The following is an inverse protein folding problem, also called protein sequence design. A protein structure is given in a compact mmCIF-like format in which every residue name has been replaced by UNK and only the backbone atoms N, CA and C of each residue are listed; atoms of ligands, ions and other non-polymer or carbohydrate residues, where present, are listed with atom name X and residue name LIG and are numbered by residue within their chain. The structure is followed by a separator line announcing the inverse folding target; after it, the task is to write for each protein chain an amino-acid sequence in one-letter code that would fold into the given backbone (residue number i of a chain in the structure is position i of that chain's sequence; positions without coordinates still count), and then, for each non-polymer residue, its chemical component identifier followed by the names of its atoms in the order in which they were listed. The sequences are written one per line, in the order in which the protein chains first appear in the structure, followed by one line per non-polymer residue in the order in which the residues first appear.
data_IF_820705342399
#
_entry.id   IF_820705342399
#
_cell.length_a   1.000
_cell.length_b   1.000
_cell.length_c   1.000
_cell.angle_alpha   90.00
_cell.angle_beta   90.00
_cell.angle_gamma   90.00
#
_symmetry.space_group_name_H-M   'P 1'
#
loop_
_entity.id
_entity.type
_entity.pdbx_description
1 polymer ?
#
# COMPACT_ATOMS: atom_id res chain seq x y z
N UNK A 1 42.34 -12.52 31.82
CA UNK A 1 41.90 -13.47 30.70
C UNK A 1 40.28 -13.06 29.70
N UNK A 2 40.40 -12.68 29.02
CA UNK A 2 39.08 -12.29 28.00
C UNK A 2 37.82 -11.25 28.45
N UNK A 3 38.55 -10.13 27.91
CA UNK A 3 37.09 -9.30 27.59
C UNK A 3 35.85 -10.18 26.39
N UNK A 4 35.29 -10.17 27.12
CA UNK A 4 33.70 -10.83 25.93
C UNK A 4 33.92 -9.56 25.41
N UNK A 5 34.09 -9.31 23.98
CA UNK A 5 33.71 -8.21 22.95
C UNK A 5 31.91 -9.23 22.67
N UNK A 6 31.36 -8.02 23.01
CA UNK A 6 29.91 -8.62 22.71
C UNK A 6 30.06 -7.78 20.94
N UNK A 7 29.97 -8.77 19.93
CA UNK A 7 30.15 -7.79 18.52
C UNK A 7 28.52 -7.78 18.51
N UNK A 8 28.25 -6.16 18.40
CA UNK A 8 27.15 -5.88 18.00
C UNK A 8 27.12 -6.92 16.36
N UNK A 9 25.64 -7.44 16.25
CA UNK A 9 25.11 -8.04 15.03
C UNK A 9 24.71 -6.64 13.99
N UNK A 10 25.42 -6.87 13.51
CA UNK A 10 25.56 -5.44 12.28
C UNK A 10 24.00 -6.24 11.37
N UNK A 11 22.65 -5.99 11.88
CA UNK A 11 22.17 -6.10 11.00
C UNK A 11 21.72 -4.82 11.06
N UNK A 12 21.42 -4.75 9.19
CA UNK A 12 21.53 -3.39 8.15
C UNK A 12 20.50 -2.50 9.13
N UNK A 13 21.67 -1.72 9.62
CA UNK A 13 20.96 0.04 10.28
C UNK A 13 19.93 0.21 9.24
N UNK A 14 18.64 0.26 9.94
CA UNK A 14 17.55 0.92 9.39
C UNK A 14 17.49 2.18 9.28
N UNK A 15 18.70 3.22 9.52
CA UNK A 15 18.81 4.63 9.03
C UNK A 15 18.99 4.66 7.55
N UNK A 16 18.18 4.24 6.42
CA UNK A 16 18.46 4.68 5.20
C UNK A 16 17.68 5.93 5.36
N UNK A 17 19.22 6.95 5.14
CA UNK A 17 19.10 8.45 4.88
C UNK A 17 18.01 8.81 3.72
N UNK A 18 16.56 9.51 4.43
CA UNK A 18 15.61 9.32 2.85
C UNK A 18 16.73 10.45 2.24
N UNK A 19 17.05 10.65 2.12
CA UNK A 19 17.83 11.64 0.56
C UNK A 19 18.79 10.76 -0.12
N UNK A 20 19.13 9.17 0.22
CA UNK A 20 20.20 8.52 -0.43
C UNK A 20 18.89 7.65 -1.60
N UNK A 21 18.97 8.68 -2.95
CA UNK A 21 18.31 7.52 -4.18
C UNK A 21 19.12 6.78 -4.81
N UNK A 22 18.66 5.78 -5.28
CA UNK A 22 18.74 4.62 -5.78
C UNK A 22 18.96 5.11 -7.22
N UNK A 23 19.54 4.35 -8.41
CA UNK A 23 19.56 4.42 -9.44
C UNK A 23 19.47 3.12 -10.06
N UNK A 24 18.06 3.44 -10.96
CA UNK A 24 17.97 2.34 -11.68
C UNK A 24 17.94 2.81 -12.78
N UNK A 25 18.02 1.72 -13.93
CA UNK A 25 17.78 1.67 -15.55
C UNK A 25 17.24 1.26 -15.88
N UNK A 26 16.29 2.17 -17.02
CA UNK A 26 14.97 1.61 -17.53
C UNK A 26 14.95 1.53 -18.93
N UNK A 27 14.46 0.65 -19.45
CA UNK A 27 14.33 0.36 -21.02
C UNK A 27 13.98 1.83 -21.90
N UNK A 28 14.85 2.17 -22.51
CA UNK A 28 14.67 3.09 -23.59
C UNK A 28 13.05 3.40 -24.33
N UNK A 29 12.43 2.22 -24.42
CA UNK A 29 11.25 2.65 -24.76
C UNK A 29 10.41 3.37 -23.80
N UNK A 30 10.61 2.98 -22.50
CA UNK A 30 9.56 3.12 -21.39
C UNK A 30 9.94 4.56 -20.98
N UNK A 31 11.39 5.01 -21.26
CA UNK A 31 11.96 6.25 -20.79
C UNK A 31 11.65 7.63 -21.82
N UNK A 32 11.74 6.94 -22.91
CA UNK A 32 11.17 7.84 -24.26
C UNK A 32 9.59 8.45 -24.44
N UNK A 33 9.37 6.99 -23.33
CA UNK A 33 7.31 7.12 -23.40
C UNK A 33 7.18 8.42 -22.18
N UNK A 34 7.91 8.34 -21.31
CA UNK A 34 8.10 9.12 -19.50
C UNK A 34 8.16 10.23 -20.07
N UNK A 35 9.51 10.43 -21.11
CA UNK A 35 9.67 12.02 -20.98
C UNK A 35 8.34 12.73 -22.47
N UNK A 36 8.18 12.01 -23.41
CA UNK A 36 7.01 12.43 -24.30
C UNK A 36 5.58 13.07 -23.63
N UNK A 37 5.83 12.17 -22.27
CA UNK A 37 4.33 12.29 -21.65
C UNK A 37 4.52 13.42 -20.22
N UNK A 38 5.55 13.79 -19.85
CA UNK A 38 6.35 14.75 -19.12
C UNK A 38 5.36 16.50 -19.56
N UNK A 39 5.39 16.82 -20.53
CA UNK A 39 4.86 17.94 -20.80
C UNK A 39 3.28 18.59 -20.60
N UNK A 40 2.57 17.40 -20.88
CA UNK A 40 1.31 17.37 -20.73
C UNK A 40 0.66 16.88 -18.89
N UNK A 41 1.97 16.57 -18.55
CA UNK A 41 1.50 16.05 -16.74
C UNK A 41 2.17 17.95 -15.70
N UNK A 42 1.50 17.63 -14.58
CA UNK A 42 2.35 18.63 -13.73
C UNK A 42 3.35 18.33 -13.01
N UNK A 43 4.35 17.41 -13.49
CA UNK A 43 5.34 17.61 -13.10
C UNK A 43 6.28 17.82 -13.81
N UNK A 44 7.59 18.85 -12.74
CA UNK A 44 8.41 19.86 -13.72
C UNK A 44 9.82 18.66 -14.13
N UNK A 45 9.76 17.19 -13.55
CA UNK A 45 11.14 16.40 -13.88
C UNK A 45 10.46 14.91 -13.91
N UNK A 46 11.43 13.99 -14.65
CA UNK A 46 10.92 12.53 -15.05
C UNK A 46 11.27 11.89 -13.52
N UNK A 47 12.16 12.29 -12.75
CA UNK A 47 12.00 11.71 -11.33
C UNK A 47 11.11 12.07 -10.20
N UNK A 48 9.95 12.90 -10.19
CA UNK A 48 9.31 13.20 -9.97
C UNK A 48 7.85 12.40 -10.48
N UNK A 49 7.82 12.59 -11.73
CA UNK A 49 6.97 11.89 -12.28
C UNK A 49 6.72 10.39 -11.91
N UNK A 50 7.91 9.93 -12.13
CA UNK A 50 8.45 8.28 -12.01
C UNK A 50 8.00 7.73 -10.77
N UNK A 51 8.41 8.71 -9.95
CA UNK A 51 8.23 8.61 -8.00
C UNK A 51 6.34 8.30 -7.70
N UNK A 52 5.93 9.46 -8.25
CA UNK A 52 4.48 9.50 -7.84
C UNK A 52 3.64 8.33 -8.50
N UNK A 53 4.12 8.25 -9.95
CA UNK A 53 3.29 6.87 -10.18
C UNK A 53 3.53 5.48 -9.77
N UNK A 54 5.12 5.80 -9.28
CA UNK A 54 5.41 4.06 -8.41
C UNK A 54 4.56 3.74 -7.22
N UNK A 55 4.66 5.42 -6.12
CA UNK A 55 4.24 5.24 -4.98
C UNK A 55 2.42 4.73 -5.44
N UNK A 56 1.70 5.54 -6.57
CA UNK A 56 0.38 5.27 -6.59
C UNK A 56 0.20 3.99 -7.16
N UNK A 57 1.00 3.24 -7.64
CA UNK A 57 1.14 1.98 -8.19
C UNK A 57 0.83 1.15 -6.72
N UNK A 58 2.55 1.13 -5.74
CA UNK A 58 2.56 0.82 -4.63
C UNK A 58 1.23 0.74 -3.74
N UNK A 59 0.40 1.98 -4.07
CA UNK A 59 -0.67 2.24 -3.10
C UNK A 59 -1.94 1.17 -3.42
N UNK A 60 -1.70 1.10 -4.89
CA UNK A 60 -3.19 0.64 -5.01
C UNK A 60 -2.96 -1.34 -5.07
N UNK A 61 -1.60 -1.32 -4.82
CA UNK A 61 -1.37 -2.73 -4.85
C UNK A 61 -1.83 -2.90 -2.88
N UNK A 62 -0.96 -2.19 -2.57
CA UNK A 62 -0.97 -2.65 -1.19
C UNK A 62 -3.02 -2.46 -0.37
N UNK A 63 -3.67 -1.68 -0.88
CA UNK A 63 -5.09 -1.47 -1.15
C UNK A 63 -5.87 -3.06 -1.00
N UNK A 64 -5.03 -3.51 -2.08
CA UNK A 64 -5.73 -4.73 -2.94
C UNK A 64 -5.61 -5.56 -1.77
N UNK A 65 -4.20 -5.81 -1.43
CA UNK A 65 -3.73 -7.12 -0.22
C UNK A 65 -4.59 -7.30 0.80
N UNK A 66 -5.22 -5.60 1.44
CA UNK A 66 -5.72 -5.46 2.76
C UNK A 66 -7.14 -6.14 2.33
N UNK A 67 -7.55 -5.43 1.27
CA UNK A 67 -9.05 -5.83 0.81
C UNK A 67 -9.26 -7.47 0.32
N UNK A 68 -8.16 -8.02 0.71
CA UNK A 68 -8.25 -9.79 0.37
C UNK A 68 -7.70 -10.39 1.47
N UNK A 69 -7.42 -9.19 2.84
CA UNK A 69 -7.10 -10.13 3.71
C UNK A 69 -7.93 -9.72 5.08
N UNK A 70 -8.91 -8.80 4.40
CA UNK A 70 -10.23 -8.76 5.33
C UNK A 70 -11.57 -9.09 4.54
N UNK A 71 -11.47 -9.30 3.32
CA UNK A 71 -12.50 -10.66 3.07
C UNK A 71 -12.69 -11.87 3.35
N UNK A 72 -11.43 -12.00 4.15
CA UNK A 72 -11.65 -13.54 5.54
C UNK A 72 -12.27 -13.31 6.72
N UNK A 73 -12.37 -11.59 7.18
CA UNK A 73 -12.51 -11.94 8.49
C UNK A 73 -13.78 -10.80 8.67
N UNK A 74 -14.45 -10.27 7.67
CA UNK A 74 -15.24 -9.01 7.85
C UNK A 74 -17.21 -8.99 6.97
N UNK A 75 -17.08 -10.18 6.42
CA UNK A 75 -18.31 -10.51 6.18
C UNK A 75 -19.41 -11.39 6.94
N UNK A 76 -19.05 -11.88 7.29
CA UNK A 76 -20.21 -12.69 7.87
C UNK A 76 -20.16 -11.93 9.35
N UNK A 77 -20.08 -11.04 10.21
CA UNK A 77 -20.53 -10.52 11.33
C UNK A 77 -21.31 -9.39 11.48
N UNK A 78 -21.15 -8.83 10.22
CA UNK A 78 -21.77 -7.45 10.34
C UNK A 78 -23.42 -8.39 9.18
N UNK A 79 -23.34 -9.49 8.78
CA UNK A 79 -24.78 -9.71 8.51
C UNK A 79 -25.41 -10.65 8.81
N UNK A 80 -25.10 -11.01 10.37
CA UNK A 80 -25.87 -11.43 11.15
C UNK A 80 -26.69 -9.73 12.18
N UNK A 81 -26.12 -9.46 12.65
CA UNK A 81 -26.64 -7.92 13.15
C UNK A 81 -27.69 -7.52 12.51
N UNK A 82 -27.46 -7.54 11.36
CA UNK A 82 -28.64 -6.12 10.54
C UNK A 82 -29.66 -6.91 10.31
N UNK A 83 -29.51 -9.12 10.01
CA UNK A 83 -30.53 -9.66 10.21
C UNK A 83 -31.79 -9.76 11.63
N UNK A 84 -30.58 -9.78 12.15
CA UNK A 84 -30.96 -9.72 13.82
C UNK A 84 -32.50 -8.41 14.34
N UNK A 85 -31.74 -7.44 14.04
CA UNK A 85 -31.96 -6.25 13.72
C UNK A 85 -33.30 -6.04 12.94
N UNK A 86 -33.27 -6.64 11.56
CA UNK A 86 -34.64 -6.43 11.23
C UNK A 86 -35.29 -7.53 11.20
N UNK A 87 -35.56 -8.43 12.31
CA UNK A 87 -36.65 -9.45 12.33
C UNK A 87 -37.39 -8.68 13.74
N UNK A 88 -36.51 -8.25 14.33
CA UNK A 88 -37.21 -7.51 15.82
C UNK A 88 -38.32 -6.65 15.61
N UNK A 89 -37.75 -5.25 14.45
CA UNK A 89 -38.55 -4.59 13.81
C UNK A 89 -39.82 -5.04 13.34
N UNK A 90 -39.62 -6.06 12.18
CA UNK A 90 -40.85 -6.98 12.11
C UNK A 90 -41.72 -7.35 12.53
N UNK A 91 -41.28 -8.12 13.57
CA UNK A 91 -42.03 -8.50 14.99
C UNK A 91 -42.86 -7.30 15.64
N UNK A 92 -42.56 -6.08 15.77
CA UNK A 92 -42.85 -5.30 15.96
C UNK A 92 -44.31 -5.11 15.61
N UNK A 93 -44.27 -5.10 14.31
CA UNK A 93 -44.73 -4.61 13.07
C UNK A 93 -46.18 -5.64 13.06
N UNK A 94 -46.06 -6.79 13.38
CA UNK A 94 -46.43 -7.66 13.40
C UNK A 94 -46.78 -8.35 11.71
N UNK A 95 -45.44 -8.28 11.10
CA UNK A 95 -45.52 -8.61 9.67
C UNK A 95 -44.66 -10.21 10.08
N UNK A 96 -44.40 -10.68 11.35
CA UNK A 96 -44.15 -12.38 11.54
C UNK A 96 -45.21 -12.39 12.32
#
# INVERSE_FOLDING_TARGET
MSNRNLSPTDGPSADSDPAAGRQLRLAEHLSSRIEQRLPGTEFDSVEEYVTFVMESVLREIDEQIDEQDDAGHDASDREYDDTEAMQDRLESLGYL
#
